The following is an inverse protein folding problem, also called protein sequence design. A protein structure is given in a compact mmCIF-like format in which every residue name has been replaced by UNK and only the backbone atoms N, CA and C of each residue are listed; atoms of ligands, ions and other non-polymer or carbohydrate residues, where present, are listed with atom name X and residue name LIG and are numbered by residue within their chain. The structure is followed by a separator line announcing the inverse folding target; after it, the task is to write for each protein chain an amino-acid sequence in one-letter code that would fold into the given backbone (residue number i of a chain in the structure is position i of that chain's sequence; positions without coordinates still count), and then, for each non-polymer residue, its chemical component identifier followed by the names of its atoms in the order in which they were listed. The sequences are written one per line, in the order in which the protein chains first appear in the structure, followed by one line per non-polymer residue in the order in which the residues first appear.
data_IF_618729447257
#
_entry.id   IF_618729447257
#
_cell.length_a   1.000
_cell.length_b   1.000
_cell.length_c   1.000
_cell.angle_alpha   90.00
_cell.angle_beta   90.00
_cell.angle_gamma   90.00
#
_symmetry.space_group_name_H-M   'P 1'
#
loop_
_entity.id
_entity.type
_entity.pdbx_description
1 polymer ?
#
# COMPACT_ATOMS: atom_id res chain seq x y z
N UNK A 1 3.54 -14.93 18.45
CA UNK A 1 3.49 -13.81 17.12
C UNK A 1 1.85 -13.87 16.63
N UNK A 2 1.06 -13.04 16.78
CA UNK A 2 0.27 -12.56 16.07
C UNK A 2 0.37 -12.28 14.20
N UNK A 3 0.07 -12.77 13.61
CA UNK A 3 0.24 -12.35 12.26
C UNK A 3 -0.68 -11.76 11.95
N UNK A 4 -0.65 -11.02 11.22
CA UNK A 4 -1.36 -9.33 10.91
C UNK A 4 -2.85 -10.38 9.91
N UNK A 5 -3.80 -9.77 10.06
CA UNK A 5 -5.21 -10.57 9.26
C UNK A 5 -4.78 -11.16 7.61
N UNK A 6 -3.68 -9.74 7.47
CA UNK A 6 -3.88 -10.24 5.55
C UNK A 6 -3.13 -10.74 5.68
N UNK A 7 -1.80 -11.02 6.23
CA UNK A 7 -1.12 -12.23 5.79
C UNK A 7 -1.66 -13.48 5.62
N UNK A 8 -2.43 -13.73 6.59
CA UNK A 8 -2.74 -15.46 6.87
C UNK A 8 -4.35 -15.04 5.59
N UNK A 9 -5.00 -14.14 5.45
CA UNK A 9 -5.70 -14.51 4.34
C UNK A 9 -5.71 -14.51 3.31
N UNK A 10 -4.22 -13.76 2.82
CA UNK A 10 -3.95 -13.96 1.47
C UNK A 10 -3.22 -15.49 0.98
N UNK A 11 -2.65 -16.04 2.23
CA UNK A 11 -2.16 -17.34 2.34
C UNK A 11 -3.07 -18.17 2.20
N UNK A 12 -3.85 -17.92 2.49
CA UNK A 12 -5.54 -19.28 2.70
C UNK A 12 -6.38 -18.85 1.20
N UNK A 13 -5.47 -18.12 0.45
CA UNK A 13 -6.33 -17.90 -1.09
C UNK A 13 -7.15 -17.20 -1.01
N UNK A 14 -7.18 -15.75 -0.38
CA UNK A 14 -8.12 -14.40 -0.32
C UNK A 14 -7.55 -13.54 -1.92
N UNK A 15 -8.74 -13.53 -2.58
CA UNK A 15 -8.25 -12.71 -3.59
C UNK A 15 -7.67 -10.96 -3.19
N UNK A 16 -6.14 -11.21 -3.55
CA UNK A 16 -5.49 -10.06 -3.42
C UNK A 16 -6.07 -8.21 -4.32
N UNK A 17 -6.23 -8.77 -5.25
CA UNK A 17 -7.33 -7.74 -6.09
C UNK A 17 -8.69 -7.24 -5.84
N UNK A 18 -9.35 -7.86 -5.00
CA UNK A 18 -10.92 -8.08 -4.32
C UNK A 18 -11.11 -6.69 -4.55
N UNK A 19 -11.89 -5.70 -4.83
CA UNK A 19 -12.46 -4.10 -4.53
C UNK A 19 -13.45 -4.13 -3.65
N UNK A 20 -13.44 -3.66 -2.61
CA UNK A 20 -14.35 -3.05 -1.79
C UNK A 20 -15.30 -2.25 -2.59
N UNK A 21 -16.68 -1.72 -1.92
CA UNK A 21 -17.47 -0.62 -2.24
C UNK A 21 -16.96 0.24 -2.81
N UNK A 22 -15.49 1.18 -2.64
CA UNK A 22 -15.11 2.17 -2.96
C UNK A 22 -13.82 1.97 -4.04
N UNK A 23 -13.87 1.08 -4.51
CA UNK A 23 -13.01 0.49 -5.69
C UNK A 23 -11.54 -0.06 -4.66
N UNK A 24 -11.39 0.26 -3.71
CA UNK A 24 -9.93 0.40 -2.94
C UNK A 24 -9.87 -1.64 -3.04
N UNK A 25 -8.64 -1.91 -3.32
CA UNK A 25 -7.94 -2.84 -3.12
C UNK A 25 -7.12 -3.26 -1.91
N UNK A 26 -6.26 -4.20 -1.31
CA UNK A 26 -6.06 -4.06 0.00
C UNK A 26 -4.33 -3.24 -0.41
N UNK A 27 -3.93 -3.16 -1.69
CA UNK A 27 -3.00 -2.32 -1.69
C UNK A 27 -3.10 -0.87 -1.63
N UNK A 28 -4.41 -0.17 -1.94
CA UNK A 28 -4.50 1.14 -1.68
C UNK A 28 -4.52 1.13 -0.10
N UNK A 29 -5.24 0.20 0.44
CA UNK A 29 -5.18 0.33 2.19
C UNK A 29 -3.36 0.40 2.47
N UNK A 30 -2.59 -0.73 1.81
CA UNK A 30 -1.19 -0.66 2.20
C UNK A 30 -0.53 0.63 1.82
N UNK A 31 -0.88 1.36 1.01
CA UNK A 31 -0.34 2.78 0.56
C UNK A 31 -0.51 3.54 2.09
N UNK A 32 -1.60 3.21 3.06
CA UNK A 32 -1.87 4.12 4.12
C UNK A 32 -0.77 3.44 5.54
N UNK A 33 -0.07 2.70 5.00
CA UNK A 33 0.49 1.83 6.13
C UNK A 33 1.76 1.90 6.45
N UNK A 34 2.66 2.45 7.56
CA UNK A 34 4.10 2.58 7.24
C UNK A 34 4.84 1.40 7.23
N UNK A 35 4.28 0.49 6.52
CA UNK A 35 5.30 -0.75 6.59
C UNK A 35 5.34 -0.91 4.80
N UNK A 36 6.76 -1.11 4.81
CA UNK A 36 6.93 -1.14 3.06
C UNK A 36 6.95 -3.25 2.95
N UNK A 37 7.01 -3.81 3.97
CA UNK A 37 6.73 -5.48 3.92
C UNK A 37 5.67 -6.05 3.48
N UNK A 38 4.21 -5.03 3.98
CA UNK A 38 3.14 -5.13 3.78
C UNK A 38 3.07 -5.09 2.60
N UNK A 39 3.42 -3.97 1.56
CA UNK A 39 3.18 -3.61 0.19
C UNK A 39 4.39 -5.08 -0.36
N UNK A 40 5.79 -4.86 0.17
CA UNK A 40 5.93 -6.19 -0.68
C UNK A 40 5.76 -7.19 -0.84
N UNK A 41 4.88 -7.67 0.45
CA UNK A 41 3.86 -8.97 0.52
C UNK A 41 3.04 -9.68 -0.20
N UNK A 42 2.15 -8.37 -0.29
CA UNK A 42 1.26 -7.88 -1.36
C UNK A 42 1.39 -8.81 -3.16
N UNK A 43 2.26 -7.30 -3.57
CA UNK A 43 2.97 -7.46 -4.94
C UNK A 43 3.73 -8.86 -4.83
N UNK A 44 4.45 -10.00 -3.55
CA UNK A 44 4.95 -11.11 -4.16
C UNK A 44 3.76 -12.16 -4.21
N UNK A 45 2.45 -11.84 -3.86
CA UNK A 45 1.08 -12.32 -3.93
C UNK A 45 0.42 -11.79 -5.14
N UNK A 46 1.13 -11.65 -6.17
CA UNK A 46 0.46 -11.04 -7.46
C UNK A 46 -0.71 -9.40 -7.06
N UNK A 47 -0.79 -8.65 -6.21
CA UNK A 47 -1.41 -7.78 -6.14
C UNK A 47 -0.95 -6.99 -7.02
N UNK A 48 -2.09 -6.53 -7.87
CA UNK A 48 -2.03 -5.50 -8.97
C UNK A 48 -1.88 -4.06 -8.65
N UNK A 49 -0.91 -3.44 -8.85
CA UNK A 49 -0.37 -2.25 -8.05
C UNK A 49 -1.03 -1.27 -9.41
N UNK A 50 -1.46 -1.68 -9.93
CA UNK A 50 -2.27 -0.52 -11.64
C UNK A 50 -3.74 -0.28 -11.07
N UNK A 51 -4.28 -1.59 -10.42
CA UNK A 51 -5.90 -1.09 -10.07
C UNK A 51 -6.01 0.12 -9.87
N UNK A 52 -7.13 0.88 -9.93
CA UNK A 52 -7.65 2.55 -10.02
C UNK A 52 -9.24 2.15 -9.16
N UNK A 53 -9.10 3.09 -7.90
CA UNK A 53 -10.80 3.11 -6.74
C UNK A 53 -11.42 3.49 -7.81
N UNK A 54 -12.12 4.08 -7.16
CA UNK A 54 -13.50 4.82 -7.86
C UNK A 54 -13.55 6.17 -8.15
N UNK A 55 -12.50 6.60 -7.26
CA UNK A 55 -11.38 8.36 -7.87
C UNK A 55 -10.45 8.17 -8.83
N UNK A 56 -10.50 6.85 -9.05
CA UNK A 56 -9.45 7.06 -10.24
C UNK A 56 -7.78 6.98 -9.67
N UNK A 57 -7.71 6.53 -8.90
CA UNK A 57 -6.44 6.75 -7.63
C UNK A 57 -5.88 5.25 -7.45
N UNK A 58 -4.52 4.97 -8.27
CA UNK A 58 -3.89 3.89 -7.94
C UNK A 58 -3.07 3.89 -6.70
N UNK A 59 -2.88 2.84 -6.04
CA UNK A 59 -2.13 2.58 -4.54
C UNK A 59 -0.88 4.06 -4.49
N UNK A 60 0.06 3.73 -5.93
CA UNK A 60 0.91 5.18 -5.37
C UNK A 60 0.28 6.21 -5.55
N UNK A 61 -0.89 6.57 -5.80
CA UNK A 61 -1.12 8.10 -6.02
C UNK A 61 -1.66 8.62 -4.77
N UNK A 62 -2.57 7.76 -4.06
CA UNK A 62 -2.91 7.78 -2.29
C UNK A 62 -1.24 7.73 -1.34
N UNK A 63 -0.16 7.28 -2.29
CA UNK A 63 0.66 7.39 -1.23
C UNK A 63 1.61 8.43 -1.52
N UNK A 64 1.79 9.32 -2.58
CA UNK A 64 2.04 10.82 -3.05
C UNK A 64 1.01 11.63 -2.59
N UNK A 65 -0.01 11.33 -2.51
CA UNK A 65 -1.11 12.24 -1.70
C UNK A 65 -0.58 12.41 -0.31
N UNK A 66 -0.59 11.22 0.14
CA UNK A 66 -0.43 11.22 1.56
C UNK A 66 1.26 11.74 2.10
N UNK A 67 2.36 11.87 1.16
CA UNK A 67 3.73 12.27 1.76
C UNK A 67 3.77 13.31 1.27
N UNK A 68 2.68 13.92 0.01
CA UNK A 68 2.60 15.52 0.12
C UNK A 68 1.68 16.17 1.17
N UNK A 69 1.01 15.59 2.01
CA UNK A 69 0.26 16.36 3.03
C UNK A 69 1.49 16.25 4.37
N UNK A 70 2.10 15.48 4.71
CA UNK A 70 3.67 15.10 5.17
C UNK A 70 4.53 16.14 5.06
N UNK A 71 5.03 17.40 5.67
CA UNK A 71 5.75 18.39 5.60
C UNK A 71 6.69 17.43 6.58
N UNK A 72 8.29 17.13 6.18
CA UNK A 72 9.32 16.85 6.56
C UNK A 72 9.34 17.75 7.23
N UNK A 73 9.29 18.17 8.29
CA UNK A 73 10.27 19.14 9.56
C UNK A 73 11.77 19.03 9.13
N UNK A 74 12.49 18.99 8.37
CA UNK A 74 13.88 18.77 8.34
C UNK A 74 14.09 17.51 7.87
N UNK A 75 15.01 16.71 6.93
CA UNK A 75 15.89 15.62 6.59
C UNK A 75 15.01 14.15 7.03
N UNK A 76 14.32 14.15 5.39
CA UNK A 76 13.85 12.25 5.45
C UNK A 76 14.17 11.58 6.29
N UNK A 77 12.80 11.68 7.66
CA UNK A 77 13.14 10.73 8.89
C UNK A 77 12.80 8.96 8.23
N UNK A 78 12.86 8.77 8.98
CA UNK A 78 12.79 6.98 8.78
C UNK A 78 11.61 7.15 8.26
N UNK A 79 10.30 7.43 8.53
CA UNK A 79 8.94 7.43 8.20
C UNK A 79 8.88 7.45 6.31
N UNK A 80 9.58 8.89 6.32
CA UNK A 80 9.80 9.05 4.53
C UNK A 80 10.48 8.58 3.76
N UNK A 81 11.40 7.83 4.47
CA UNK A 81 12.06 6.92 3.86
C UNK A 81 11.52 5.44 3.24
N UNK A 82 10.97 4.98 4.37
CA UNK A 82 9.79 3.96 4.13
C UNK A 82 8.65 4.35 3.20
N UNK A 83 8.52 5.43 3.37
CA UNK A 83 7.58 6.03 2.04
C UNK A 83 7.87 6.28 0.94
N UNK A 84 9.26 6.18 0.35
CA UNK A 84 10.00 6.15 -0.89
C UNK A 84 9.96 5.60 -0.94
N UNK A 85 10.24 4.24 -0.23
CA UNK A 85 10.78 2.69 -0.59
C UNK A 85 9.28 1.99 -0.90
N UNK A 86 8.24 2.18 -0.35
CA UNK A 86 7.11 1.50 -0.94
C UNK A 86 6.54 2.56 -1.91
N UNK A 87 7.09 3.71 -2.68
CA UNK A 87 6.49 4.47 -3.96
C UNK A 87 6.96 3.90 -4.75
N UNK A 88 8.60 3.20 -4.93
CA UNK A 88 9.18 2.52 -5.52
C UNK A 88 8.90 1.22 -5.93
N UNK A 89 8.40 0.51 -5.20
CA UNK A 89 7.68 -0.57 -4.77
C UNK A 89 6.20 -0.56 -5.69
N UNK A 90 5.78 0.34 -6.21
CA UNK A 90 4.14 0.84 -6.19
C UNK A 90 4.54 1.47 -7.85
N UNK A 91 5.88 1.51 -8.23
CA UNK A 91 5.94 1.90 -9.82
C UNK A 91 6.18 1.12 -10.39
#
# INVERSE_FOLDING_TARGET
IVEEPVYVLVNLGADVNAKDNRGDTVLHFAAFSSNSKKVAFLLKHKADKTVRNNEGQTAADLLRGQMSAYTPEGKKDILYKEMEKMLTMLQ
#
